data_IF_344563692179
#
_entry.id   IF_344563692179
#
_cell.length_a   1.000
_cell.length_b   1.000
_cell.length_c   1.000
_cell.angle_alpha   90.00
_cell.angle_beta   90.00
_cell.angle_gamma   90.00
#
_symmetry.space_group_name_H-M   'P 1'
#
loop_
_entity.id
_entity.type
_entity.pdbx_description
1 polymer ?
#
# COMPACT_ATOMS: atom_id res chain seq x y z
N UNK A 1 -30.67 27.99 7.38
CA UNK A 1 -29.88 28.00 6.35
C UNK A 1 -28.69 27.30 6.05
N UNK A 2 -28.95 25.85 6.57
CA UNK A 2 -28.11 25.10 6.89
C UNK A 2 -27.61 24.16 5.98
N UNK A 3 -26.14 24.68 5.42
CA UNK A 3 -25.67 23.93 4.42
C UNK A 3 -25.03 22.78 5.03
N UNK A 4 -25.65 21.46 5.10
CA UNK A 4 -24.98 20.56 5.61
C UNK A 4 -23.53 20.38 5.19
N UNK A 5 -22.16 20.63 6.01
CA UNK A 5 -21.47 20.29 5.39
C UNK A 5 -21.29 18.85 5.29
N UNK A 6 -21.51 18.35 3.91
CA UNK A 6 -21.69 16.72 3.63
C UNK A 6 -19.93 16.50 3.75
N UNK A 7 -19.45 15.80 4.49
CA UNK A 7 -18.00 15.34 5.16
C UNK A 7 -18.05 14.48 3.44
N UNK A 8 -16.72 14.58 3.39
CA UNK A 8 -16.08 13.49 2.23
C UNK A 8 -16.40 12.27 2.00
N UNK A 9 -17.10 11.35 1.15
CA UNK A 9 -17.17 9.55 1.39
C UNK A 9 -16.04 9.53 1.22
N UNK A 10 -15.91 8.90 1.86
CA UNK A 10 -14.26 7.66 2.15
C UNK A 10 -14.69 6.18 2.14
N UNK A 11 -13.78 5.45 1.05
CA UNK A 11 -14.03 4.12 0.50
C UNK A 11 -12.99 3.27 0.60
N UNK A 12 -12.78 2.38 0.97
CA UNK A 12 -11.18 1.37 0.55
C UNK A 12 -12.24 0.13 0.16
N UNK A 13 -11.84 -0.53 -0.77
CA UNK A 13 -12.04 -1.88 -1.22
C UNK A 13 -10.99 -2.73 -1.75
N UNK A 14 -11.23 -4.16 -1.97
CA UNK A 14 -10.25 -4.83 -2.69
C UNK A 14 -11.12 -4.55 -4.86
N UNK A 15 -9.80 -4.53 -5.61
CA UNK A 15 -10.45 -4.62 -6.80
C UNK A 15 -10.20 -6.06 -7.66
N UNK A 16 -10.83 -6.38 -8.39
CA UNK A 16 -10.75 -7.67 -8.96
C UNK A 16 -10.80 -7.76 -10.87
N UNK A 17 -11.33 -5.96 -11.35
CA UNK A 17 -11.42 -5.49 -12.57
C UNK A 17 -11.67 -4.00 -12.89
N UNK A 18 -11.11 -3.36 -13.76
CA UNK A 18 -11.19 -2.28 -13.59
C UNK A 18 -11.88 -1.64 -14.71
N UNK A 19 -12.70 -0.37 -14.20
CA UNK A 19 -13.80 0.03 -14.91
C UNK A 19 -12.61 1.21 -15.75
N UNK A 20 -12.52 1.56 -17.09
CA UNK A 20 -11.69 2.80 -17.21
C UNK A 20 -11.35 4.08 -16.80
N UNK A 21 -12.66 4.12 -16.38
CA UNK A 21 -12.15 5.52 -15.19
C UNK A 21 -11.64 5.18 -13.85
N UNK A 22 -11.50 4.37 -13.20
CA UNK A 22 -10.71 3.84 -12.15
C UNK A 22 -9.67 3.60 -12.91
N UNK A 23 -9.42 2.61 -13.57
CA UNK A 23 -7.76 2.62 -14.19
C UNK A 23 -7.18 3.64 -14.31
N UNK A 24 -8.32 4.72 -15.13
CA UNK A 24 -7.69 6.43 -15.10
C UNK A 24 -7.32 6.90 -13.61
N UNK A 25 -8.32 7.04 -12.91
CA UNK A 25 -7.91 7.63 -11.53
C UNK A 25 -6.58 7.22 -11.18
N UNK A 26 -6.62 5.35 -10.51
CA UNK A 26 -5.79 4.83 -10.05
C UNK A 26 -3.91 5.22 -11.05
N UNK A 27 -4.30 5.60 -12.27
CA UNK A 27 -2.55 6.04 -13.12
C UNK A 27 -2.34 7.04 -12.66
N UNK A 28 -3.18 8.38 -12.57
CA UNK A 28 -2.86 9.90 -12.25
C UNK A 28 -2.49 9.76 -10.46
N UNK A 29 -3.18 9.14 -9.61
CA UNK A 29 -2.92 8.91 -8.19
C UNK A 29 -1.50 8.58 -7.75
N UNK A 30 -1.38 7.65 -8.96
CA UNK A 30 0.24 6.93 -8.75
C UNK A 30 0.99 7.40 -9.33
N UNK A 31 1.09 8.07 -10.19
CA UNK A 31 1.70 9.41 -11.23
C UNK A 31 2.00 10.52 -9.77
N UNK A 32 0.96 11.36 -9.28
CA UNK A 32 1.30 12.31 -8.56
C UNK A 32 2.01 11.47 -7.26
N UNK A 33 1.70 10.60 -6.84
CA UNK A 33 2.63 9.91 -5.76
C UNK A 33 4.05 9.81 -6.18
N UNK A 34 4.70 9.16 -7.44
CA UNK A 34 5.94 9.08 -7.93
C UNK A 34 6.66 10.28 -7.69
N UNK A 35 6.03 11.51 -8.45
CA UNK A 35 6.84 12.86 -8.56
C UNK A 35 6.47 13.32 -7.07
N UNK A 36 5.88 13.07 -6.32
CA UNK A 36 6.02 13.73 -4.64
C UNK A 36 7.09 12.74 -3.85
N UNK A 37 7.57 11.90 -4.58
CA UNK A 37 8.84 10.66 -3.81
C UNK A 37 8.44 9.39 -3.09
N UNK A 38 7.26 9.21 -3.63
CA UNK A 38 5.92 7.93 -3.10
C UNK A 38 6.92 6.79 -3.18
N UNK A 39 5.97 5.87 -2.30
CA UNK A 39 7.06 4.42 -2.18
C UNK A 39 6.48 3.55 -3.07
N UNK A 40 6.94 3.86 -4.59
CA UNK A 40 7.14 3.01 -5.88
C UNK A 40 8.54 2.46 -6.07
N UNK A 41 8.79 1.43 -7.05
CA UNK A 41 10.38 1.47 -7.53
C UNK A 41 10.30 2.51 -8.33
N UNK A 42 9.86 2.44 -9.12
CA UNK A 42 9.85 4.24 -10.20
C UNK A 42 10.08 5.71 -9.03
N UNK A 43 11.03 6.50 -9.39
CA UNK A 43 11.81 7.29 -9.38
C UNK A 43 11.28 8.32 -10.30
N UNK A 44 10.82 8.15 -11.36
CA UNK A 44 10.35 9.22 -12.61
C UNK A 44 8.95 8.47 -12.88
N UNK A 45 7.87 9.50 -13.45
CA UNK A 45 6.81 8.71 -14.05
C UNK A 45 7.37 8.02 -15.09
N UNK A 46 6.46 6.63 -15.27
CA UNK A 46 6.79 5.74 -16.36
C UNK A 46 5.55 6.28 -17.45
N UNK A 47 5.16 6.81 -17.71
CA UNK A 47 3.89 7.32 -18.18
C UNK A 47 2.58 6.28 -18.22
N UNK A 48 1.66 7.25 -18.57
CA UNK A 48 0.10 6.65 -18.55
C UNK A 48 0.14 5.25 -19.45
N UNK A 49 0.61 4.69 -20.20
CA UNK A 49 0.51 3.61 -20.82
C UNK A 49 0.82 2.18 -19.93
N UNK A 50 2.70 2.60 -19.16
CA UNK A 50 3.36 2.10 -18.43
C UNK A 50 2.33 1.32 -17.58
N UNK A 51 1.80 2.38 -16.75
CA UNK A 51 1.41 2.35 -15.44
C UNK A 51 -0.45 1.63 -15.75
N UNK A 52 -1.37 1.53 -16.51
CA UNK A 52 -2.04 0.86 -17.04
C UNK A 52 -1.87 -0.51 -17.31
N UNK A 53 -0.69 -0.81 -18.40
CA UNK A 53 -0.23 -2.11 -18.40
C UNK A 53 0.35 -3.01 -16.97
N UNK A 54 0.83 -2.24 -15.93
CA UNK A 54 1.49 -2.48 -14.98
C UNK A 54 0.07 -2.95 -14.04
N UNK A 55 -0.75 -2.28 -14.01
CA UNK A 55 -1.85 -2.05 -13.05
C UNK A 55 -3.10 -3.96 -13.45
N UNK A 56 -3.44 -4.01 -14.75
CA UNK A 56 -3.88 -4.92 -15.48
C UNK A 56 -2.73 -5.54 -15.37
N UNK A 57 -1.75 -5.82 -15.59
CA UNK A 57 -0.47 -7.24 -15.11
C UNK A 57 -0.96 -7.85 -13.68
N UNK A 58 -0.91 -6.62 -12.70
CA UNK A 58 -1.22 -6.58 -11.48
C UNK A 58 -1.88 -7.56 -11.19
N UNK A 59 -3.66 -7.52 -11.46
CA UNK A 59 -4.67 -8.51 -11.63
C UNK A 59 -4.67 -9.85 -11.77
N UNK A 60 -3.52 -10.23 -12.84
CA UNK A 60 -3.32 -11.40 -13.47
C UNK A 60 -2.31 -12.22 -12.39
N UNK A 61 -1.66 -11.85 -11.50
CA UNK A 61 -0.68 -12.36 -10.66
C UNK A 61 -1.32 -13.01 -9.43
N UNK A 62 -1.39 -13.94 -9.07
CA UNK A 62 -2.71 -15.11 -8.18
C UNK A 62 -2.19 -14.63 -6.64
N UNK A 63 -0.64 -14.54 -6.76
CA UNK A 63 0.08 -13.82 -5.18
C UNK A 63 -0.28 -12.73 -4.63
N UNK A 64 -0.97 -11.66 -5.38
CA UNK A 64 -1.32 -10.25 -5.33
C UNK A 64 -2.19 -10.04 -5.73
N UNK A 65 -3.03 -8.98 -4.37
CA UNK A 65 -4.59 -8.20 -4.04
C UNK A 65 -4.09 -7.24 -4.10
N UNK A 66 -5.22 -6.33 -5.00
CA UNK A 66 -4.65 -4.79 -5.23
C UNK A 66 -5.89 -4.24 -4.01
N UNK A 67 -5.53 -3.58 -3.08
CA UNK A 67 -6.53 -2.56 -2.41
C UNK A 67 -6.57 -1.11 -3.40
N UNK A 68 -7.58 -0.09 -3.00
CA UNK A 68 -7.86 1.06 -3.22
C UNK A 68 -8.45 1.81 -2.31
N UNK A 69 -8.26 3.06 -2.21
CA UNK A 69 -8.67 3.71 -1.60
C UNK A 69 -9.78 5.27 -2.54
N UNK A 70 -10.78 4.97 -2.23
CA UNK A 70 -11.67 6.42 -2.68
C UNK A 70 -11.71 7.72 -1.94
N UNK A 71 -11.66 8.87 -2.45
CA UNK A 71 -12.60 9.97 -1.84
C UNK A 71 -13.53 10.43 -2.65
N UNK A 72 -14.60 10.61 -2.52
CA UNK A 72 -15.97 10.76 -2.61
C UNK A 72 -15.83 10.16 -4.11
N UNK A 73 -15.87 8.57 -4.37
CA UNK A 73 -16.00 7.80 -5.26
C UNK A 73 -14.71 7.35 -6.16
N UNK A 74 -13.83 8.16 -6.11
CA UNK A 74 -12.44 8.54 -7.20
C UNK A 74 -11.19 7.86 -6.31
N UNK A 75 -10.81 6.90 -7.32
CA UNK A 75 -9.63 6.17 -6.71
C UNK A 75 -8.13 7.05 -6.49
N UNK A 76 -7.63 7.71 -5.16
CA UNK A 76 -7.15 8.09 -4.94
C UNK A 76 -5.46 8.15 -4.15
N UNK A 77 -5.22 6.11 -3.89
CA UNK A 77 -4.52 5.86 -3.48
C UNK A 77 -4.49 4.05 -3.57
N UNK A 78 -3.48 3.08 -3.56
CA UNK A 78 -3.56 1.85 -3.38
C UNK A 78 -2.38 1.45 -2.79
N UNK A 79 -2.97 0.39 -2.62
CA UNK A 79 -1.65 -0.98 -1.40
C UNK A 79 -2.27 -2.07 -2.11
N UNK A 80 -0.75 -3.07 -1.97
CA UNK A 80 -1.06 -4.73 -2.28
C UNK A 80 -0.80 -5.72 -1.41
N UNK A 81 -1.50 -6.59 -1.35
CA UNK A 81 -1.80 -7.46 -0.72
C UNK A 81 -0.37 -8.75 -1.04
N UNK A 82 0.84 -9.00 -0.76
CA UNK A 82 1.67 -9.91 -1.52
C UNK A 82 1.48 -10.68 -0.85
N UNK A 83 1.10 -12.30 -1.55
CA UNK A 83 1.62 -13.83 -0.72
C UNK A 83 2.80 -14.37 -0.42
N UNK A 84 3.37 -15.33 -0.12
CA UNK A 84 4.44 -15.77 -0.43
C UNK A 84 4.33 -16.69 -1.07
N UNK A 85 5.53 -17.10 -2.12
CA UNK A 85 5.04 -18.35 -3.38
C UNK A 85 4.86 -19.31 -2.79
N UNK A 86 4.29 -20.10 -3.47
CA UNK A 86 3.69 -21.50 -3.05
C UNK A 86 4.57 -22.52 -3.03
N UNK A 87 5.78 -22.61 -3.02
CA UNK A 87 6.74 -23.52 -2.77
C UNK A 87 7.76 -22.50 -1.21
N UNK A 88 7.35 -21.80 -0.67
CA UNK A 88 7.42 -21.58 0.73
C UNK A 88 7.09 -21.66 1.85
N UNK A 89 6.87 -23.10 1.80
CA UNK A 89 6.57 -23.72 3.21
C UNK A 89 6.56 -22.80 3.98
N UNK A 90 8.27 -22.84 4.44
CA UNK A 90 8.75 -22.58 6.08
C UNK A 90 8.01 -20.40 6.31
N UNK A 91 7.90 -20.01 5.58
CA UNK A 91 7.09 -17.98 4.92
C UNK A 91 5.19 -18.81 4.88
N UNK A 92 5.01 -19.73 4.70
CA UNK A 92 3.65 -19.74 4.20
C UNK A 92 2.46 -18.96 5.32
N UNK A 93 2.42 -18.71 6.47
CA UNK A 93 2.05 -18.07 7.27
C UNK A 93 2.49 -16.53 7.24
N UNK A 94 3.13 -16.09 6.26
CA UNK A 94 3.21 -14.71 6.47
C UNK A 94 2.56 -13.89 4.80
N UNK A 95 2.71 -12.36 4.78
CA UNK A 95 2.31 -12.35 3.73
C UNK A 95 2.61 -10.81 3.90
N UNK A 96 3.24 -9.88 2.82
CA UNK A 96 3.21 -8.31 2.69
C UNK A 96 2.65 -7.72 1.75
N UNK A 97 2.93 -6.10 2.94
CA UNK A 97 2.13 -5.15 2.04
C UNK A 97 2.93 -4.21 1.32
N UNK A 98 2.78 -4.53 0.37
CA UNK A 98 3.49 -3.63 -0.57
C UNK A 98 2.75 -2.55 -1.57
N UNK A 99 3.46 -1.30 -1.62
CA UNK A 99 3.18 -0.02 -2.61
C UNK A 99 2.01 0.57 -2.65
N UNK A 100 2.17 0.79 -0.99
CA UNK A 100 1.27 1.65 -0.58
C UNK A 100 1.22 3.10 -0.37
N UNK A 101 0.23 3.51 -0.85
CA UNK A 101 0.39 5.40 -1.22
C UNK A 101 -1.25 6.17 -1.17
N UNK A 102 -1.62 6.97 -0.72
CA UNK A 102 -2.71 7.96 -0.95
C UNK A 102 -1.86 9.02 -2.06
N UNK A 103 -2.33 9.69 -2.75
CA UNK A 103 -2.01 10.89 -3.47
C UNK A 103 -2.04 11.74 -2.82
N UNK A 104 -1.28 13.02 -3.38
CA UNK A 104 -0.68 14.03 -2.09
C UNK A 104 -1.97 14.88 -1.76
N UNK A 105 -2.57 15.01 -2.97
CA UNK A 105 -3.83 15.68 -2.80
C UNK A 105 -5.12 15.20 -2.27
N UNK A 106 -5.31 13.87 -1.60
CA UNK A 106 -5.88 13.35 -1.02
C UNK A 106 -5.57 12.94 0.48
N UNK A 107 -4.22 13.60 0.26
CA UNK A 107 -4.04 13.31 2.57
C UNK A 107 -4.31 13.67 3.36
N UNK A 108 -4.72 13.75 4.81
CA UNK A 108 -4.81 14.20 6.08
C UNK A 108 -6.49 13.74 5.74
N UNK A 109 -6.99 12.72 5.47
CA UNK A 109 -8.65 12.19 5.54
C UNK A 109 -8.53 10.80 5.86
N UNK A 110 -7.67 10.03 6.47
CA UNK A 110 -7.59 9.22 7.34
C UNK A 110 -7.61 7.82 6.07
N UNK A 111 -6.96 7.92 5.04
CA UNK A 111 -7.44 6.74 4.03
C UNK A 111 -6.19 5.94 4.01
N UNK A 112 -5.26 6.09 4.40
CA UNK A 112 -3.65 5.54 4.78
C UNK A 112 -3.90 4.68 5.69
N UNK A 113 -4.77 4.90 6.92
CA UNK A 113 -4.92 3.68 7.98
C UNK A 113 -6.03 3.05 7.66
N UNK A 114 -7.12 3.54 6.72
CA UNK A 114 -8.45 2.88 6.46
C UNK A 114 -7.95 1.84 5.46
N UNK A 115 -6.86 1.96 4.76
CA UNK A 115 -6.47 1.08 3.69
C UNK A 115 -5.31 0.04 4.51
N UNK A 116 -4.99 0.10 4.76
CA UNK A 116 -3.91 -0.54 5.70
C UNK A 116 -4.45 -1.10 6.59
N UNK A 117 -5.52 -0.91 7.53
CA UNK A 117 -6.32 -2.43 7.87
C UNK A 117 -7.11 -2.95 7.12
N UNK A 118 -7.95 -2.36 5.92
CA UNK A 118 -8.06 -3.61 5.05
C UNK A 118 -7.50 -4.27 4.20
N UNK A 119 -6.20 -3.94 4.36
CA UNK A 119 -5.04 -4.98 3.59
C UNK A 119 -5.10 -6.21 5.15
N UNK A 120 -4.53 -5.77 6.24
CA UNK A 120 -4.58 -6.62 7.22
C UNK A 120 -5.64 -7.44 7.77
N UNK A 121 -7.10 -7.10 7.52
CA UNK A 121 -8.10 -8.01 7.16
C UNK A 121 -8.19 -8.76 6.32
N UNK A 122 -8.10 -8.36 5.13
CA UNK A 122 -7.53 -9.20 3.76
C UNK A 122 -6.47 -10.17 3.85
N UNK A 123 -5.40 -9.78 4.69
CA UNK A 123 -3.96 -11.01 5.01
C UNK A 123 -4.97 -12.31 6.15
N UNK A 124 -5.63 -11.65 7.15
CA UNK A 124 -6.52 -11.72 8.05
C UNK A 124 -7.37 -13.37 7.40
N UNK A 125 -8.04 -12.99 6.59
CA UNK A 125 -9.28 -13.55 5.82
C UNK A 125 -8.76 -14.81 5.33
N UNK A 126 -7.32 -14.78 4.86
CA UNK A 126 -6.66 -15.55 3.41
C UNK A 126 -5.99 -16.44 5.21
N UNK A 127 -5.76 -16.17 5.80
CA UNK A 127 -5.39 -17.09 7.24
C UNK A 127 -3.76 -16.85 7.45
N UNK A 128 -3.37 -15.63 6.92
CA UNK A 128 -2.14 -14.93 7.64
C UNK A 128 -1.94 -14.17 8.91
N UNK A 129 -0.76 -15.17 9.59
CA UNK A 129 -0.72 -14.51 10.84
C UNK A 129 0.30 -13.46 10.66
N UNK A 130 0.97 -13.11 9.58
CA UNK A 130 2.12 -12.08 9.75
C UNK A 130 1.89 -10.93 8.35
N UNK A 131 1.98 -9.86 8.79
CA UNK A 131 2.03 -8.63 7.51
C UNK A 131 3.38 -8.19 7.79
N UNK A 132 4.12 -8.12 6.60
CA UNK A 132 5.50 -7.69 7.09
C UNK A 132 5.56 -6.53 5.67
N UNK A 133 6.43 -5.48 5.78
CA UNK A 133 6.44 -4.53 5.34
C UNK A 133 7.99 -3.85 5.06
N UNK A 134 8.41 -2.85 3.98
CA UNK A 134 9.32 -1.95 4.22
C UNK A 134 9.62 -0.48 4.04
N UNK A 135 9.89 0.26 3.88
CA UNK A 135 9.80 1.91 4.05
C UNK A 135 10.86 2.46 3.83
N UNK A 136 11.35 3.36 2.82
CA UNK A 136 12.52 4.43 3.07
C UNK A 136 12.46 5.06 3.78
N UNK A 137 13.58 5.57 4.41
CA UNK A 137 13.82 6.24 5.50
C UNK A 137 13.45 8.16 5.46
N UNK A 138 13.04 8.21 3.91
CA UNK A 138 12.52 9.27 3.49
C UNK A 138 10.78 9.54 4.02
N UNK A 139 10.25 8.33 3.93
CA UNK A 139 8.89 8.17 4.02
C UNK A 139 8.74 8.05 5.50
N UNK A 140 8.84 9.43 6.63
CA UNK A 140 8.64 9.63 7.66
C UNK A 140 7.00 8.97 8.43
N UNK A 141 6.38 9.64 7.24
CA UNK A 141 5.23 9.70 7.87
C UNK A 141 4.38 8.31 7.17
N UNK A 142 5.12 7.66 6.99
CA UNK A 142 4.59 6.31 6.30
C UNK A 142 5.00 5.52 7.75
N UNK A 143 6.52 5.33 8.09
CA UNK A 143 6.98 5.16 9.45
C UNK A 143 5.99 5.59 10.66
N UNK A 144 5.78 6.83 11.04
CA UNK A 144 4.79 6.94 11.73
C UNK A 144 3.31 6.66 12.02
N UNK A 145 2.72 6.07 10.66
CA UNK A 145 1.71 5.74 10.06
C UNK A 145 1.69 4.00 10.83
N UNK A 146 2.67 3.19 10.12
CA UNK A 146 2.43 2.02 10.54
C UNK A 146 3.46 1.57 12.23
N UNK A 147 3.96 3.17 12.87
CA UNK A 147 4.54 2.27 13.94
C UNK A 147 3.19 2.91 14.86
N UNK A 148 1.78 4.07 14.73
CA UNK A 148 0.99 4.26 15.36
C UNK A 148 -0.03 2.81 15.51
N UNK A 149 -0.01 2.10 13.99
CA UNK A 149 -0.72 0.71 13.75
C UNK A 149 -0.44 -0.20 14.75
N UNK A 150 1.21 -0.85 15.35
CA UNK A 150 1.32 -1.46 16.13
C UNK A 150 2.15 -2.12 15.10
N UNK A 151 2.97 -1.90 14.08
CA UNK A 151 4.02 -2.42 13.58
C UNK A 151 4.93 -2.22 14.06
N UNK A 152 6.46 -3.44 14.33
CA UNK A 152 7.24 -3.17 14.95
C UNK A 152 8.34 -3.17 14.51
N UNK A 153 9.22 -2.17 14.20
CA UNK A 153 10.31 -2.34 13.45
C UNK A 153 11.27 -3.12 13.85
N UNK A 154 11.76 -3.91 13.22
CA UNK A 154 13.04 -4.86 13.56
C UNK A 154 14.62 -4.99 12.74
N UNK A 155 14.03 -4.39 11.70
CA UNK A 155 15.41 -4.08 10.63
C UNK A 155 15.96 -2.93 9.48
N UNK A 156 17.03 -2.52 9.62
CA UNK A 156 17.27 -1.58 8.71
C UNK A 156 18.16 -2.13 7.10
N UNK A 157 18.00 -1.70 5.93
CA UNK A 157 18.96 -2.14 5.60
C UNK A 157 19.84 -1.12 4.67
N UNK A 158 20.78 -0.58 5.13
CA UNK A 158 21.63 0.46 5.02
C UNK A 158 21.44 1.47 3.45
N UNK A 159 21.82 0.13 2.48
CA UNK A 159 21.93 0.51 1.16
C UNK A 159 20.42 -0.08 0.34
N UNK A 160 19.08 0.35 0.83
CA UNK A 160 17.70 -0.17 0.08
C UNK A 160 17.65 0.33 -0.85
N UNK A 161 18.19 1.56 -1.48
CA UNK A 161 17.37 2.25 -2.55
C UNK A 161 18.36 3.24 -2.98
N UNK A 162 18.46 3.64 -4.21
CA UNK A 162 19.44 4.79 -4.69
C UNK A 162 18.35 5.78 -5.30
N UNK A 163 18.61 6.91 -4.63
CA UNK A 163 17.59 8.00 -5.08
C UNK A 163 18.26 9.58 -5.60
N UNK A 164 18.28 10.13 -6.84
CA UNK A 164 19.01 11.09 -7.22
C UNK A 164 20.51 10.92 -6.94
N UNK A 165 20.85 9.49 -6.88
CA UNK A 165 22.25 9.38 -7.00
C UNK A 165 22.72 8.84 -5.39
N UNK A 166 21.68 9.87 -4.34
CA UNK A 166 22.19 8.77 -3.12
C UNK A 166 21.24 7.74 -2.51
N UNK A 167 22.21 6.76 -1.85
CA UNK A 167 21.44 5.46 -1.52
C UNK A 167 20.92 6.10 0.23
N UNK A 168 19.75 5.42 0.26
CA UNK A 168 18.80 5.70 1.04
C UNK A 168 18.69 4.37 1.90
N UNK A 169 18.64 4.01 3.19
CA UNK A 169 18.47 3.07 4.13
C UNK A 169 16.77 2.53 3.79
N UNK A 170 16.25 1.58 4.38
CA UNK A 170 15.21 0.74 4.29
C UNK A 170 15.12 0.34 5.30
N UNK A 171 13.44 0.27 6.09
CA UNK A 171 13.45 0.11 7.76
C UNK A 171 12.39 -0.93 7.38
N UNK A 172 12.77 -2.05 7.74
CA UNK A 172 11.83 -3.42 7.89
C UNK A 172 10.65 -3.18 9.06
N UNK A 173 9.79 -3.46 8.80
CA UNK A 173 8.49 -4.14 9.93
C UNK A 173 7.82 -4.91 9.39
N UNK A 174 6.81 -5.20 10.65
CA UNK A 174 6.20 -6.76 10.81
C UNK A 174 4.61 -6.58 11.96
N UNK A 175 3.91 -7.01 12.15
CA UNK A 175 2.84 -7.45 12.30
C UNK A 175 2.48 -8.03 12.66
N UNK A 176 1.87 -9.13 14.04
CA UNK A 176 1.75 -9.88 13.87
C UNK A 176 -0.63 -10.03 14.33
N UNK A 177 -0.73 -10.64 13.22
CA UNK A 177 -2.52 -10.38 13.04
C UNK A 177 -2.90 -11.34 13.98
N UNK A 178 -2.59 -11.95 14.99
CA UNK A 178 -3.63 -12.71 15.32
C UNK A 178 -3.57 -12.08 17.08
N UNK A 179 -5.18 -12.11 17.54
CA UNK A 179 -5.50 -11.76 18.69
C UNK A 179 -4.23 -12.31 20.22
N UNK A 180 -3.27 -11.65 20.40
CA UNK A 180 -2.61 -11.98 21.32
C UNK A 180 -1.22 -11.97 21.11
N UNK A 181 -0.63 -11.85 20.22
CA UNK A 181 0.76 -11.34 19.59
C UNK A 181 1.47 -12.64 19.05
N UNK A 182 0.59 -13.75 19.43
CA UNK A 182 1.59 -15.23 19.37
C UNK A 182 1.48 -15.51 18.14
N UNK A 183 2.48 -16.40 17.28
CA UNK A 183 2.84 -16.82 16.61
C UNK A 183 2.58 -18.22 17.50
N UNK A 184 1.72 -19.49 16.95
CA UNK A 184 1.86 -21.10 18.22
C UNK A 184 2.62 -21.89 17.25
#
# INVERSE_FOLDING_TARGET
>A
MDALMAGSELAVERIEEFSDDDLAALCEATDAAILDGGGFGWIKSPGRRALENYFRGLLLVPERELFVARLDGIIVGSAQLVRPSRNNEAQAFGASLMHSFIAPYARGHGLAVMLTKRVEEGARALGYHVLNLDVRETQEAAMRLYERLGYIRWGVHPAYARVGGKTLAGWHYYKLLQPGGRIA
#
